data_IF_344865357648
#
_entry.id   IF_344865357648
#
_cell.length_a   1.000
_cell.length_b   1.000
_cell.length_c   1.000
_cell.angle_alpha   90.00
_cell.angle_beta   90.00
_cell.angle_gamma   90.00
#
_symmetry.space_group_name_H-M   'P 1'
#
loop_
_entity.id
_entity.type
_entity.pdbx_description
1 polymer ?
#
# COMPACT_ATOMS: atom_id res chain seq x y z
N UNK A 1 -9.06 8.99 48.22
CA UNK A 1 -8.09 8.91 47.95
C UNK A 1 -7.52 7.57 46.43
N UNK A 2 -7.46 8.83 45.74
CA UNK A 2 -5.75 9.24 44.95
C UNK A 2 -5.17 7.98 43.96
N UNK A 3 -5.52 8.12 42.91
CA UNK A 3 -4.84 7.75 41.69
C UNK A 3 -3.38 8.13 42.30
N UNK A 4 -2.56 7.30 41.96
CA UNK A 4 -1.00 7.59 40.62
C UNK A 4 -1.03 7.01 39.48
N UNK A 5 -1.21 7.36 38.44
CA UNK A 5 -0.64 6.95 37.18
C UNK A 5 0.59 5.96 36.94
N UNK A 6 0.88 4.82 36.17
CA UNK A 6 1.85 4.19 35.53
C UNK A 6 2.20 4.71 34.62
N UNK A 7 3.61 5.39 35.02
CA UNK A 7 4.59 6.31 34.20
C UNK A 7 4.78 6.15 32.88
N UNK A 8 4.55 6.95 31.44
CA UNK A 8 5.45 6.59 30.46
C UNK A 8 6.95 6.94 30.20
N UNK A 9 7.29 6.07 30.79
CA UNK A 9 8.24 5.11 30.25
C UNK A 9 9.21 4.49 29.27
N UNK A 10 8.71 3.65 28.34
CA UNK A 10 8.66 3.01 27.29
C UNK A 10 8.92 3.63 26.41
N UNK A 11 8.76 4.82 26.34
CA UNK A 11 8.98 5.35 24.45
C UNK A 11 10.82 6.14 24.31
N UNK A 12 11.51 5.78 25.06
CA UNK A 12 12.77 6.34 25.04
C UNK A 12 13.82 5.38 24.13
N UNK A 13 13.81 4.45 23.96
CA UNK A 13 14.33 2.89 23.23
C UNK A 13 14.05 3.14 21.86
N UNK A 14 12.42 3.14 21.69
CA UNK A 14 12.48 2.94 19.97
C UNK A 14 12.80 4.27 19.47
N UNK A 15 12.78 5.50 19.95
CA UNK A 15 13.39 6.39 19.19
C UNK A 15 14.29 6.50 19.08
N UNK A 16 15.46 5.84 19.29
CA UNK A 16 16.85 5.38 19.44
C UNK A 16 17.39 5.02 18.36
N UNK A 17 16.53 3.92 18.14
CA UNK A 17 16.78 2.84 16.77
C UNK A 17 16.40 3.47 15.99
N UNK A 18 15.20 4.01 15.51
CA UNK A 18 15.24 4.83 14.52
C UNK A 18 15.42 5.69 14.32
N UNK A 19 16.31 6.97 14.97
CA UNK A 19 17.73 7.96 14.82
C UNK A 19 18.41 7.71 14.26
N UNK A 20 19.31 6.17 14.85
CA UNK A 20 20.02 5.33 14.14
C UNK A 20 20.23 4.98 12.67
N UNK A 21 18.83 4.46 12.57
CA UNK A 21 18.05 3.80 11.14
C UNK A 21 18.11 5.27 10.27
N UNK A 22 17.61 5.87 10.52
CA UNK A 22 17.81 7.50 10.37
C UNK A 22 18.96 8.42 9.67
N UNK A 23 19.74 8.21 10.36
CA UNK A 23 21.31 8.86 10.32
C UNK A 23 22.14 7.80 10.03
N UNK A 24 21.91 6.58 10.05
CA UNK A 24 22.60 5.71 8.83
C UNK A 24 22.07 5.73 7.42
N UNK A 25 21.25 6.44 7.30
CA UNK A 25 20.35 6.22 5.70
C UNK A 25 21.15 7.69 5.23
N UNK A 26 21.06 8.65 6.14
CA UNK A 26 21.75 9.92 5.96
C UNK A 26 23.08 10.20 5.94
N UNK A 27 23.60 8.90 6.38
CA UNK A 27 25.23 9.17 6.31
C UNK A 27 25.38 8.23 4.70
N UNK A 28 24.72 7.27 4.28
CA UNK A 28 24.80 6.70 3.14
C UNK A 28 24.31 7.79 2.22
N UNK A 29 24.18 8.73 2.26
CA UNK A 29 23.30 9.96 1.12
C UNK A 29 25.26 11.13 1.62
N UNK A 30 25.72 10.77 2.67
CA UNK A 30 27.07 11.47 2.50
C UNK A 30 28.32 11.60 1.55
N UNK A 31 27.45 11.00 0.33
CA UNK A 31 27.86 11.42 -1.67
C UNK A 31 26.93 12.76 -1.86
N UNK A 32 26.24 13.82 -1.21
CA UNK A 32 26.26 14.77 -1.46
C UNK A 32 25.15 14.92 -2.27
N UNK A 33 23.48 14.00 -2.31
CA UNK A 33 22.63 14.62 -2.47
C UNK A 33 21.83 13.88 -1.50
N UNK A 34 21.15 14.63 -0.79
CA UNK A 34 19.90 14.49 0.04
C UNK A 34 18.71 14.34 -0.56
N UNK A 35 17.93 13.33 0.04
CA UNK A 35 16.88 13.17 -0.39
C UNK A 35 16.32 14.09 -0.52
N UNK A 36 15.87 14.79 -2.07
CA UNK A 36 15.42 15.76 -2.53
C UNK A 36 13.67 15.82 -2.22
N UNK A 37 12.89 16.77 -2.32
CA UNK A 37 11.17 17.07 -2.23
C UNK A 37 11.42 16.88 -4.07
N UNK A 38 10.56 15.91 -4.06
CA UNK A 38 10.36 15.37 -5.75
C UNK A 38 8.84 16.05 -6.02
N UNK A 39 8.55 16.73 -7.00
CA UNK A 39 7.37 16.92 -7.47
C UNK A 39 6.90 16.04 -9.21
N UNK A 40 6.33 15.45 -9.27
CA UNK A 40 5.93 14.98 -10.61
C UNK A 40 4.02 14.60 -10.62
N UNK A 41 3.89 14.72 -11.84
CA UNK A 41 2.66 14.71 -12.12
C UNK A 41 1.51 15.60 -11.20
N UNK A 42 2.01 16.95 -10.77
CA UNK A 42 1.70 18.13 -10.04
C UNK A 42 1.62 17.26 -8.79
N UNK A 43 1.82 16.53 -7.58
CA UNK A 43 1.83 15.96 -6.87
C UNK A 43 2.92 15.95 -6.06
N UNK A 44 3.01 16.76 -5.21
CA UNK A 44 4.41 16.75 -4.05
C UNK A 44 4.38 15.49 -3.26
N UNK A 45 6.01 14.92 -3.20
CA UNK A 45 6.31 14.17 -1.99
C UNK A 45 7.78 14.54 -1.45
N UNK A 46 7.84 15.15 -0.23
CA UNK A 46 8.45 15.32 1.24
C UNK A 46 9.99 14.68 1.32
N UNK A 47 10.63 15.18 1.76
CA UNK A 47 11.38 13.85 2.37
C UNK A 47 10.86 13.46 3.46
N UNK A 48 10.17 14.22 3.95
CA UNK A 48 9.71 13.32 5.67
C UNK A 48 9.02 12.48 4.88
N UNK A 49 8.09 13.03 3.73
CA UNK A 49 6.94 11.72 3.44
C UNK A 49 8.09 10.29 3.08
N UNK A 50 8.95 10.13 2.47
CA UNK A 50 9.65 8.95 2.43
C UNK A 50 10.62 8.56 3.73
N UNK A 51 11.25 9.54 4.67
CA UNK A 51 11.31 8.94 5.72
C UNK A 51 10.34 8.29 6.83
N UNK A 52 8.90 8.41 6.57
CA UNK A 52 8.20 8.15 7.59
C UNK A 52 7.51 6.85 6.15
N UNK A 53 7.57 6.92 5.20
CA UNK A 53 7.25 5.32 4.23
C UNK A 53 8.58 4.20 5.05
N UNK A 54 9.69 4.71 4.83
CA UNK A 54 11.24 3.74 5.17
C UNK A 54 10.79 3.36 6.64
N UNK A 55 10.40 4.37 7.33
CA UNK A 55 9.72 3.53 8.93
C UNK A 55 9.00 2.96 9.31
N UNK A 56 7.93 3.17 8.43
CA UNK A 56 6.74 2.43 8.38
C UNK A 56 7.35 0.91 7.90
N UNK A 57 7.36 0.76 6.60
CA UNK A 57 7.95 -0.66 6.38
C UNK A 57 8.76 -1.35 6.72
N UNK A 58 9.76 -0.46 7.88
CA UNK A 58 10.23 -1.63 9.03
C UNK A 58 9.27 -1.69 10.10
N UNK A 59 8.61 -1.33 10.63
CA UNK A 59 8.14 -1.02 12.49
C UNK A 59 6.57 -1.87 11.97
N UNK A 60 5.85 -1.15 10.82
CA UNK A 60 4.42 -2.05 10.74
C UNK A 60 4.44 -3.49 10.35
N UNK A 61 5.55 -4.31 9.71
CA UNK A 61 5.25 -5.45 9.00
C UNK A 61 5.19 -6.67 10.58
N UNK A 62 6.03 -6.23 11.82
CA UNK A 62 5.98 -7.16 12.00
C UNK A 62 5.04 -7.31 13.21
N UNK A 63 4.20 -6.26 13.90
CA UNK A 63 2.85 -6.28 14.33
C UNK A 63 1.50 -7.07 13.44
N UNK A 64 1.91 -6.81 12.20
CA UNK A 64 0.84 -7.10 11.54
C UNK A 64 0.72 -9.07 11.18
N UNK A 65 2.27 -9.39 11.03
CA UNK A 65 2.56 -10.77 10.71
C UNK A 65 2.31 -11.02 12.36
N UNK A 66 2.66 -10.88 13.33
CA UNK A 66 1.70 -11.51 14.41
C UNK A 66 0.37 -11.55 14.78
N UNK A 67 -0.09 -10.45 14.40
CA UNK A 67 -1.85 -10.26 14.41
C UNK A 67 -2.57 -11.43 13.52
N UNK A 68 -1.70 -11.57 12.05
CA UNK A 68 -2.10 -12.58 11.33
C UNK A 68 -1.92 -14.49 11.87
N UNK A 69 -0.45 -14.07 12.56
CA UNK A 69 -0.44 -15.72 12.88
C UNK A 69 -1.65 -15.93 13.76
N UNK A 70 -1.53 -14.73 14.56
CA UNK A 70 -2.57 -15.53 16.23
C UNK A 70 -3.20 -16.25 16.08
N UNK A 71 -4.23 -16.25 16.69
CA UNK A 71 -5.38 -16.84 17.78
C UNK A 71 -6.55 -16.08 16.65
N UNK A 72 -6.70 -14.62 17.31
CA UNK A 72 -7.79 -14.08 16.38
C UNK A 72 -8.31 -13.61 15.46
N UNK A 73 -7.26 -14.53 14.47
CA UNK A 73 -7.38 -14.79 12.85
C UNK A 73 -7.70 -16.76 12.44
N UNK A 74 -7.89 -17.30 13.77
CA UNK A 74 -8.51 -18.43 13.50
C UNK A 74 -9.72 -18.27 13.15
N UNK A 75 -10.02 -17.66 12.56
CA UNK A 75 -11.83 -17.69 11.57
C UNK A 75 -11.50 -16.76 10.42
N UNK A 76 -10.37 -17.02 10.51
CA UNK A 76 -9.89 -16.00 8.77
C UNK A 76 -9.66 -17.40 7.90
N UNK A 77 -8.39 -18.07 8.35
CA UNK A 77 -7.99 -19.19 7.82
C UNK A 77 -7.07 -19.97 8.86
N UNK A 78 -7.15 -21.28 8.61
CA UNK A 78 -6.11 -22.40 9.34
C UNK A 78 -4.65 -22.25 9.29
N UNK A 79 -4.14 -22.73 10.24
CA UNK A 79 -3.23 -22.37 11.53
C UNK A 79 -2.01 -22.28 9.95
N UNK A 80 -2.05 -23.49 9.70
CA UNK A 80 -0.84 -23.81 8.35
C UNK A 80 -0.71 -22.63 7.40
N UNK A 81 -2.46 -22.39 7.03
CA UNK A 81 -2.09 -21.33 5.75
C UNK A 81 -1.52 -20.12 5.86
N UNK A 82 -1.76 -19.46 7.96
CA UNK A 82 -1.20 -18.61 8.50
C UNK A 82 0.00 -18.20 8.71
N UNK A 83 -0.15 -19.69 8.60
CA UNK A 83 2.19 -19.58 9.24
C UNK A 83 2.67 -19.65 7.72
N UNK A 84 2.35 -20.13 6.65
CA UNK A 84 2.60 -20.05 5.37
C UNK A 84 2.47 -18.49 4.53
N UNK A 85 1.23 -17.82 4.86
CA UNK A 85 1.04 -16.39 4.49
C UNK A 85 2.72 -15.56 5.22
N UNK A 86 3.13 -16.02 6.36
CA UNK A 86 3.39 -15.13 7.24
C UNK A 86 4.78 -15.47 6.75
N UNK A 87 5.10 -16.67 5.89
CA UNK A 87 6.61 -16.66 6.25
C UNK A 87 6.47 -16.42 4.51
N UNK A 88 5.82 -16.23 3.69
CA UNK A 88 6.07 -15.18 2.77
C UNK A 88 5.77 -13.61 2.54
N UNK A 89 5.14 -13.02 3.63
CA UNK A 89 5.32 -11.72 4.27
C UNK A 89 6.45 -11.35 4.71
N UNK A 90 7.13 -12.35 5.18
CA UNK A 90 8.29 -11.72 6.08
C UNK A 90 9.53 -11.97 4.59
N UNK A 91 9.79 -12.75 3.81
CA UNK A 91 10.51 -12.70 3.13
C UNK A 91 10.66 -11.73 2.14
N UNK A 92 9.46 -10.91 1.52
CA UNK A 92 9.18 -9.61 0.88
C UNK A 92 9.49 -8.76 1.60
N UNK A 93 9.13 -8.34 3.11
CA UNK A 93 9.72 -7.39 3.70
C UNK A 93 11.27 -7.50 4.21
N UNK A 94 12.12 -8.36 3.80
CA UNK A 94 13.16 -8.67 4.47
C UNK A 94 14.09 -8.40 3.17
N UNK A 95 13.67 -8.81 2.28
CA UNK A 95 14.15 -8.57 1.00
C UNK A 95 14.24 -7.24 0.35
N UNK A 96 12.80 -6.63 0.64
CA UNK A 96 13.24 -4.72 0.74
C UNK A 96 13.94 -4.14 1.61
N UNK A 97 14.42 -4.79 2.39
CA UNK A 97 14.91 -4.36 4.32
C UNK A 97 16.40 -4.61 3.45
N UNK A 98 16.78 -5.38 2.63
CA UNK A 98 18.12 -5.30 2.56
C UNK A 98 18.39 -4.48 1.08
N UNK A 99 17.37 -4.81 0.43
CA UNK A 99 17.59 -3.23 -1.02
C UNK A 99 17.75 -2.20 -0.04
N UNK A 100 17.25 -1.52 0.92
CA UNK A 100 16.84 -0.09 1.46
C UNK A 100 18.74 -0.06 2.02
N UNK A 101 19.06 -1.28 2.67
CA UNK A 101 19.99 -1.30 3.72
C UNK A 101 21.44 -1.64 3.61
N UNK A 102 21.58 -2.23 2.13
CA UNK A 102 22.79 -2.70 1.46
C UNK A 102 23.53 -1.86 1.06
N UNK A 103 24.84 -2.27 0.79
CA UNK A 103 25.64 -1.31 0.64
C UNK A 103 25.98 -0.63 -1.06
N UNK A 104 24.33 -0.93 -2.00
CA UNK A 104 24.45 -0.61 -2.98
C UNK A 104 23.53 0.39 -3.25
N UNK A 105 23.76 1.72 -3.27
CA UNK A 105 23.20 2.97 -3.24
C UNK A 105 22.53 2.70 -4.23
N UNK A 106 22.40 2.29 -5.51
CA UNK A 106 21.58 2.42 -6.48
C UNK A 106 20.31 1.47 -5.79
N UNK A 107 20.46 0.90 -5.71
CA UNK A 107 19.56 -0.37 -5.32
C UNK A 107 18.44 0.36 -4.13
N UNK A 108 19.15 1.48 -3.05
CA UNK A 108 18.68 2.02 -2.72
C UNK A 108 17.62 3.53 -2.65
N UNK A 109 18.47 3.80 -3.91
CA UNK A 109 17.94 5.10 -4.77
C UNK A 109 16.20 4.39 -5.84
N UNK A 110 16.80 3.20 -5.89
CA UNK A 110 15.86 2.75 -7.01
C UNK A 110 14.71 2.52 -5.90
N UNK A 111 14.69 1.81 -4.64
CA UNK A 111 14.02 1.67 -3.60
C UNK A 111 13.17 3.11 -3.23
N UNK A 112 13.47 3.93 -3.00
CA UNK A 112 13.23 5.35 -2.78
C UNK A 112 12.34 6.40 -3.73
N UNK A 113 12.74 6.01 -5.33
CA UNK A 113 12.13 6.25 -6.02
C UNK A 113 10.83 5.49 -6.51
N UNK A 114 10.79 4.29 -5.82
CA UNK A 114 9.47 3.27 -6.14
C UNK A 114 7.89 3.99 -4.67
N UNK A 115 9.12 3.93 -3.88
CA UNK A 115 7.87 4.67 -2.61
C UNK A 115 7.68 6.36 -2.62
N UNK A 116 8.28 6.94 -3.55
CA UNK A 116 7.93 8.15 -4.10
C UNK A 116 7.03 8.06 -5.36
N UNK A 117 6.34 7.31 -6.06
CA UNK A 117 5.96 7.14 -7.09
C UNK A 117 4.49 6.31 -6.03
N UNK A 118 4.96 5.29 -5.35
CA UNK A 118 3.38 4.52 -4.29
C UNK A 118 2.76 5.88 -3.34
N UNK A 119 4.05 7.02 -2.45
CA UNK A 119 3.07 7.67 -2.12
C UNK A 119 2.31 8.81 -2.63
N UNK A 120 2.85 8.91 -4.27
CA UNK A 120 1.80 9.58 -5.13
C UNK A 120 0.22 9.05 -5.16
N UNK A 121 0.64 7.48 -5.37
CA UNK A 121 -0.62 6.68 -5.52
C UNK A 121 -1.65 7.04 -4.35
N UNK A 122 -1.42 6.52 -3.26
CA UNK A 122 -2.42 6.84 -2.00
C UNK A 122 -2.57 8.33 -1.89
N UNK A 123 -1.68 9.16 -2.53
CA UNK A 123 -2.50 10.92 -2.34
C UNK A 123 -3.61 10.77 -3.91
N UNK A 124 -3.15 10.07 -4.82
CA UNK A 124 -4.22 10.15 -5.53
C UNK A 124 -5.92 9.49 -5.09
N UNK A 125 -5.13 7.94 -4.54
CA UNK A 125 -6.57 7.64 -3.89
C UNK A 125 -7.31 8.66 -2.35
N UNK A 126 -6.34 9.34 -1.74
CA UNK A 126 -7.44 9.95 -0.79
C UNK A 126 -7.89 11.25 -1.42
N UNK A 127 -8.02 11.64 -2.35
CA UNK A 127 -8.23 12.77 -3.20
C UNK A 127 -9.53 12.09 -4.02
N UNK A 128 -9.22 11.14 -4.22
CA UNK A 128 -10.66 10.03 -5.24
C UNK A 128 -11.86 9.74 -3.60
N UNK A 129 -11.02 9.58 -2.64
CA UNK A 129 -11.83 8.95 -1.51
C UNK A 129 -12.63 10.91 -0.86
N UNK A 130 -12.08 11.76 -1.23
CA UNK A 130 -12.77 12.82 -1.03
C UNK A 130 -13.78 13.18 -2.08
N UNK A 131 -13.25 13.28 -3.52
CA UNK A 131 -14.37 13.11 -4.15
C UNK A 131 -15.31 12.39 -4.21
N UNK A 132 -15.27 11.12 -4.41
CA UNK A 132 -16.30 10.21 -3.94
C UNK A 132 -17.02 10.21 -3.12
N UNK A 133 -16.90 10.24 -2.10
CA UNK A 133 -17.39 10.45 -0.67
C UNK A 133 -18.27 9.09 -0.38
N UNK A 134 -18.66 8.06 -0.86
CA UNK A 134 -19.13 6.93 -0.49
C UNK A 134 -18.01 5.75 -0.64
N UNK A 135 -18.01 5.23 0.78
CA UNK A 135 -16.89 4.51 0.85
C UNK A 135 -17.24 2.98 0.52
N UNK A 136 -18.25 2.69 0.07
CA UNK A 136 -18.32 1.18 -0.59
C UNK A 136 -18.22 1.48 -1.81
N UNK A 137 -18.68 2.67 -2.79
CA UNK A 137 -18.42 2.54 -3.72
C UNK A 137 -16.73 2.97 -4.41
N UNK A 138 -15.76 3.22 -3.22
CA UNK A 138 -14.42 3.61 -3.40
C UNK A 138 -13.91 2.42 -3.33
N UNK A 139 -14.32 1.67 -2.23
CA UNK A 139 -13.83 -0.11 -2.20
C UNK A 139 -13.89 -0.69 -3.69
N UNK A 140 -15.26 -0.83 -4.12
CA UNK A 140 -15.40 -1.57 -5.56
C UNK A 140 -14.75 -1.18 -6.80
N UNK A 141 -14.29 0.03 -6.37
CA UNK A 141 -14.07 0.92 -8.02
C UNK A 141 -12.43 0.61 -8.02
N UNK A 142 -11.65 0.99 -6.06
CA UNK A 142 -10.53 0.46 -6.37
C UNK A 142 -9.78 -0.84 -6.44
N UNK A 143 -10.97 -1.65 -5.74
CA UNK A 143 -10.41 -3.46 -6.24
C UNK A 143 -10.91 -3.70 -7.55
N UNK A 144 -11.72 -3.46 -7.96
CA UNK A 144 -11.57 -3.38 -9.80
C UNK A 144 -10.73 -2.81 -10.81
N UNK A 145 -10.09 -1.68 -10.37
CA UNK A 145 -9.12 -0.98 -10.59
C UNK A 145 -7.63 -1.84 -10.66
N UNK A 146 -7.68 -1.90 -9.77
CA UNK A 146 -5.90 -3.12 -9.06
C UNK A 146 -6.15 -4.36 -9.61
N UNK A 147 -7.68 -5.08 -9.84
CA UNK A 147 -7.51 -6.50 -10.65
C UNK A 147 -7.54 -6.31 -12.15
N UNK A 148 -7.85 -5.30 -12.73
CA UNK A 148 -7.46 -4.71 -14.29
C UNK A 148 -6.16 -4.29 -13.83
N UNK A 149 -5.46 -3.46 -13.32
CA UNK A 149 -4.05 -3.10 -13.85
C UNK A 149 -3.16 -4.12 -13.22
N UNK A 150 -3.27 -5.21 -12.74
CA UNK A 150 -2.61 -6.01 -12.58
C UNK A 150 -2.47 -7.30 -13.68
N UNK A 151 -3.75 -6.77 -14.82
CA UNK A 151 -3.78 -7.67 -15.82
C UNK A 151 -2.64 -7.37 -16.29
N UNK A 152 -1.83 -5.97 -16.68
CA UNK A 152 -1.82 -5.24 -18.05
C UNK A 152 0.15 -5.55 -17.39
N UNK A 153 0.30 -5.75 -16.12
CA UNK A 153 1.79 -5.52 -15.52
C UNK A 153 2.67 -6.95 -16.20
N UNK A 154 1.83 -7.58 -17.06
CA UNK A 154 2.48 -8.53 -17.36
C UNK A 154 2.91 -8.21 -19.16
N UNK A 155 2.30 -7.23 -19.77
CA UNK A 155 2.00 -6.82 -20.59
C UNK A 155 3.70 -5.84 -21.16
N UNK A 156 4.15 -5.87 -22.42
CA UNK A 156 5.25 -4.48 -22.98
C UNK A 156 4.77 -3.06 -22.31
N UNK A 157 5.73 -2.39 -22.23
CA UNK A 157 5.44 -0.87 -21.78
C UNK A 157 4.29 -0.52 -22.91
N UNK A 158 4.53 -0.03 -23.63
CA UNK A 158 3.57 0.33 -24.99
C UNK A 158 2.13 -0.14 -25.00
N UNK A 159 2.24 -1.70 -24.21
CA UNK A 159 0.51 -2.49 -24.46
C UNK A 159 0.25 -1.97 -22.61
N UNK A 160 1.07 -2.00 -21.83
CA UNK A 160 0.47 -1.35 -20.23
C UNK A 160 -0.10 0.20 -20.76
N UNK A 161 0.47 0.99 -21.33
CA UNK A 161 -0.23 2.31 -21.62
C UNK A 161 -1.24 2.32 -21.98
N UNK A 162 -1.49 1.49 -23.19
CA UNK A 162 -2.93 1.50 -23.92
C UNK A 162 -3.75 1.04 -23.31
N UNK A 163 -3.63 -0.66 -22.79
CA UNK A 163 -4.36 -1.17 -21.66
C UNK A 163 -4.86 0.24 -20.44
N UNK A 164 -4.11 0.62 -20.05
CA UNK A 164 -4.34 1.31 -18.60
C UNK A 164 -5.70 2.55 -18.92
N UNK A 165 -5.02 3.27 -20.33
CA UNK A 165 -6.27 4.11 -20.85
C UNK A 165 -7.32 3.46 -21.28
N UNK A 166 -7.51 2.36 -21.25
CA UNK A 166 -9.19 1.62 -21.63
C UNK A 166 -9.49 1.05 -20.68
N UNK A 167 -8.18 0.99 -19.65
CA UNK A 167 -9.44 0.75 -18.15
C UNK A 167 -10.09 1.90 -17.24
N UNK A 168 -9.58 3.20 -17.67
CA UNK A 168 -9.91 4.66 -17.38
C UNK A 168 -10.99 4.68 -18.21
N UNK A 169 -11.12 4.45 -19.57
CA UNK A 169 -12.43 4.67 -20.45
C UNK A 169 -13.58 3.98 -19.60
N UNK A 170 -13.41 3.18 -19.36
CA UNK A 170 -14.51 1.60 -18.46
C UNK A 170 -14.78 2.30 -16.87
N UNK A 171 -13.88 2.89 -16.07
CA UNK A 171 -14.06 3.44 -15.00
C UNK A 171 -15.29 4.10 -14.62
N UNK A 172 -15.40 5.37 -16.22
CA UNK A 172 -16.62 5.99 -16.14
C UNK A 172 -18.14 5.86 -15.96
N UNK A 173 -18.12 4.33 -16.73
CA UNK A 173 -19.38 3.17 -16.48
C UNK A 173 -19.36 2.51 -15.37
N UNK A 174 -18.22 2.27 -14.84
CA UNK A 174 -18.10 1.75 -13.35
C UNK A 174 -18.66 2.73 -12.58
N UNK A 175 -18.36 3.65 -12.73
CA UNK A 175 -18.77 4.61 -11.29
C UNK A 175 -20.31 5.04 -11.61
N UNK A 176 -20.63 5.30 -12.59
CA UNK A 176 -22.14 5.53 -12.92
C UNK A 176 -22.81 4.27 -12.44
N UNK A 177 -22.29 3.00 -12.58
CA UNK A 177 -22.79 1.72 -12.28
C UNK A 177 -23.10 1.88 -10.95
N UNK A 178 -22.56 2.15 -9.80
CA UNK A 178 -21.95 2.77 -8.79
C UNK A 178 -23.05 3.52 -8.35
N UNK A 179 -23.82 4.51 -8.68
CA UNK A 179 -24.60 4.90 -8.69
C UNK A 179 -24.57 6.58 -8.04
N UNK A 180 -22.85 6.91 -8.77
CA UNK A 180 -22.22 8.37 -9.02
C UNK A 180 -22.99 9.23 -9.56
N UNK A 181 -22.92 10.23 -9.27
CA UNK A 181 -23.49 11.04 -10.28
C UNK A 181 -22.51 11.97 -11.06
N UNK A 182 -22.65 12.41 -12.63
CA UNK A 182 -21.94 12.63 -13.62
C UNK A 182 -21.01 14.16 -13.04
N UNK A 183 -21.69 14.55 -11.80
CA UNK A 183 -20.29 15.33 -11.59
C UNK A 183 -19.19 15.33 -10.86
N UNK A 184 -19.40 14.22 -9.76
CA UNK A 184 -18.84 13.14 -9.13
C UNK A 184 -17.73 12.60 -9.98
N UNK A 185 -18.19 11.88 -11.04
CA UNK A 185 -17.38 10.95 -12.39
C UNK A 185 -16.67 12.30 -12.90
N UNK A 186 -17.14 13.29 -13.63
CA UNK A 186 -16.17 14.29 -13.90
C UNK A 186 -14.97 14.49 -12.99
N UNK A 187 -14.86 14.70 -12.07
CA UNK A 187 -13.99 15.28 -11.18
C UNK A 187 -12.97 14.05 -10.90
N UNK A 188 -13.49 12.71 -10.62
CA UNK A 188 -12.75 11.34 -10.53
C UNK A 188 -11.98 10.97 -12.01
N UNK A 189 -12.52 10.81 -12.85
CA UNK A 189 -11.98 10.34 -14.50
C UNK A 189 -10.71 11.06 -14.23
N UNK A 190 -9.80 12.36 -13.97
CA UNK A 190 -8.55 12.62 -14.20
C UNK A 190 -7.97 12.13 -12.95
N UNK A 191 -8.22 11.92 -11.69
CA UNK A 191 -7.44 11.47 -10.79
C UNK A 191 -7.29 9.65 -11.11
N UNK A 192 -8.05 9.32 -12.19
CA UNK A 192 -7.99 7.77 -12.44
C UNK A 192 -6.94 7.38 -13.32
N UNK A 193 -6.96 8.79 -13.97
CA UNK A 193 -5.79 8.63 -15.48
C UNK A 193 -4.70 8.92 -14.47
N UNK A 194 -4.75 9.85 -13.85
CA UNK A 194 -3.54 10.39 -13.08
C UNK A 194 -2.56 8.86 -11.84
N UNK A 195 -3.73 7.60 -11.65
CA UNK A 195 -3.47 6.83 -10.74
C UNK A 195 -2.97 5.74 -12.32
N UNK A 196 -3.22 5.80 -13.31
CA UNK A 196 -2.47 4.79 -14.12
C UNK A 196 -1.58 5.51 -14.50
N UNK A 197 -1.07 6.45 -14.87
CA UNK A 197 0.33 6.97 -15.15
C UNK A 197 1.25 6.66 -13.79
N UNK A 198 1.17 6.72 -12.61
CA UNK A 198 1.53 6.44 -11.52
C UNK A 198 1.75 4.84 -11.30
N UNK A 199 1.23 4.11 -11.77
CA UNK A 199 1.14 2.64 -11.92
C UNK A 199 2.42 2.51 -12.85
N UNK A 200 2.23 2.76 -13.77
CA UNK A 200 3.13 2.50 -14.94
C UNK A 200 4.78 3.00 -14.33
N UNK A 201 4.74 4.33 -13.61
CA UNK A 201 6.14 4.88 -13.26
C UNK A 201 6.62 4.24 -12.03
N UNK A 202 6.20 3.66 -11.47
CA UNK A 202 6.55 2.22 -10.43
C UNK A 202 7.16 0.87 -10.95
N UNK A 203 6.68 0.61 -12.22
CA UNK A 203 7.20 -0.78 -12.91
C UNK A 203 8.29 0.15 -13.69
N UNK A 204 8.35 1.24 -13.86
CA UNK A 204 9.90 1.26 -14.14
C UNK A 204 11.22 1.12 -13.50
N UNK A 205 10.75 1.32 -12.36
CA UNK A 205 11.63 1.04 -11.35
C UNK A 205 11.98 -0.56 -11.09
N UNK A 206 13.10 -0.64 -10.55
CA UNK A 206 13.44 -2.41 -10.54
C UNK A 206 12.87 -2.87 -8.73
N UNK A 207 12.93 -2.28 -8.18
CA UNK A 207 11.89 -2.44 -6.66
C UNK A 207 10.66 -2.57 -7.63
N UNK A 208 9.51 -2.20 -8.09
CA UNK A 208 8.51 -2.36 -8.34
C UNK A 208 8.37 -3.79 -9.57
N UNK A 209 9.82 -3.60 -9.98
CA UNK A 209 9.66 -5.47 -10.86
C UNK A 209 9.57 -6.49 -10.07
N UNK A 210 10.35 -5.82 -8.53
CA UNK A 210 10.55 -7.13 -7.96
C UNK A 210 8.90 -7.08 -7.57
N UNK A 211 8.38 -6.24 -6.79
CA UNK A 211 6.95 -6.24 -6.41
C UNK A 211 6.12 -7.23 -7.85
N UNK A 212 6.08 -6.93 -8.91
CA UNK A 212 5.54 -7.44 -9.98
C UNK A 212 6.11 -9.05 -9.45
N UNK A 213 7.20 -9.58 -9.32
CA UNK A 213 7.67 -10.67 -9.44
C UNK A 213 7.02 -11.62 -8.26
N UNK A 214 7.03 -10.73 -6.78
CA UNK A 214 6.47 -11.00 -5.82
C UNK A 214 4.88 -11.33 -5.73
N UNK A 215 3.84 -10.41 -6.86
CA UNK A 215 2.58 -11.02 -7.29
C UNK A 215 2.26 -11.83 -7.83
N UNK A 216 3.39 -12.34 -8.91
CA UNK A 216 3.63 -13.55 -9.26
C UNK A 216 3.15 -15.00 -8.75
N UNK A 217 4.12 -14.83 -7.49
CA UNK A 217 4.75 -15.83 -6.60
C UNK A 217 3.55 -16.19 -5.85
N UNK A 218 2.99 -15.24 -5.41
CA UNK A 218 1.76 -15.03 -4.71
C UNK A 218 0.76 -16.21 -5.32
N UNK A 219 0.27 -16.02 -6.99
CA UNK A 219 -0.29 -16.44 -7.46
C UNK A 219 -0.21 -18.21 -8.12
N UNK A 220 1.09 -18.38 -7.66
CA UNK A 220 1.51 -20.00 -7.76
C UNK A 220 1.49 -20.37 -6.28
N UNK A 221 1.24 -19.73 -5.25
CA UNK A 221 0.96 -20.29 -4.14
C UNK A 221 0.00 -21.30 -4.19
N UNK A 222 -0.68 -22.32 -2.99
CA UNK A 222 -2.17 -22.58 -2.36
C UNK A 222 -2.77 -21.61 -2.61
N UNK A 223 -4.40 -21.88 -2.96
CA UNK A 223 -5.02 -20.49 -3.20
C UNK A 223 -5.89 -19.72 -1.94
N UNK A 224 -5.87 -20.72 -0.90
CA UNK A 224 -6.40 -20.06 0.35
C UNK A 224 -5.19 -19.17 0.98
N UNK A 225 -3.48 -19.38 0.64
CA UNK A 225 -2.59 -18.80 1.30
C UNK A 225 -2.56 -17.18 0.19
N UNK A 226 -2.72 -17.89 -1.21
CA UNK A 226 -2.77 -16.19 -2.07
C UNK A 226 -4.18 -15.52 -1.68
N UNK A 227 -5.03 -15.97 -1.17
CA UNK A 227 -6.37 -15.16 -0.99
C UNK A 227 -5.87 -14.46 -0.05
N UNK A 228 -5.15 -15.01 1.48
CA UNK A 228 -4.82 -14.30 2.36
C UNK A 228 -3.94 -13.29 2.23
N UNK A 229 -2.58 -13.52 1.60
CA UNK A 229 -1.35 -12.52 1.31
C UNK A 229 -2.25 -11.07 0.45
N UNK A 230 -3.01 -11.53 0.06
CA UNK A 230 -3.30 -10.34 -0.99
C UNK A 230 -4.36 -9.67 -0.35
N UNK A 231 -4.96 -10.36 0.36
CA UNK A 231 -6.32 -9.65 1.89
C UNK A 231 -5.33 -8.75 2.24
N UNK A 232 -4.05 -9.45 3.19
CA UNK A 232 -3.23 -8.61 3.77
C UNK A 232 -2.61 -7.04 2.72
N UNK A 233 -1.89 -7.31 1.84
CA UNK A 233 -1.12 -6.09 1.34
C UNK A 233 -2.26 -5.33 0.90
N UNK A 234 -4.08 -5.69 0.58
CA UNK A 234 -5.09 -4.79 0.42
C UNK A 234 -5.50 -4.01 1.46
N UNK A 235 -5.65 -4.88 2.82
CA UNK A 235 -5.68 -4.10 3.65
C UNK A 235 -4.82 -2.79 4.51
N UNK A 236 -3.67 -3.17 3.97
CA UNK A 236 -2.37 -2.46 4.17
C UNK A 236 -2.45 -1.60 3.57
N UNK A 237 -2.57 -1.29 2.20
CA UNK A 237 -2.80 -0.05 1.38
C UNK A 237 -4.25 0.50 1.83
N UNK A 238 -5.33 -0.14 1.67
CA UNK A 238 -6.55 0.64 2.28
C UNK A 238 -5.79 1.27 3.74
N UNK A 239 -5.32 1.07 4.65
CA UNK A 239 -4.93 1.80 5.73
C UNK A 239 -4.43 3.04 5.46
N UNK A 240 -3.47 3.07 4.57
CA UNK A 240 -2.73 4.48 3.77
C UNK A 240 -3.25 5.15 3.30
N UNK A 241 -4.37 4.67 2.83
CA UNK A 241 -5.47 5.73 1.68
C UNK A 241 -6.50 6.17 2.41
N UNK A 242 -6.83 5.15 3.43
CA UNK A 242 -7.89 5.87 4.78
C UNK A 242 -6.94 6.75 5.67
N UNK A 243 -5.88 7.48 6.03
CA UNK A 243 -5.00 7.99 6.66
C UNK A 243 -5.56 9.51 6.08
N UNK A 244 -5.51 10.36 7.51
CA UNK A 244 -5.92 11.58 7.24
C UNK A 244 -4.36 12.29 7.88
N UNK A 245 -3.46 11.89 8.59
CA UNK A 245 -2.11 12.57 8.63
C UNK A 245 -1.32 11.58 8.43
N UNK A 246 -0.55 12.29 7.37
CA UNK A 246 0.59 11.37 6.91
C UNK A 246 2.04 11.53 7.45
N UNK A 247 2.14 12.54 8.60
CA UNK A 247 3.11 12.41 8.94
C UNK A 247 3.21 11.22 10.12
N UNK A 248 2.72 10.63 10.88
CA UNK A 248 2.24 9.58 11.49
C UNK A 248 2.52 8.18 10.84
N UNK A 249 3.30 7.26 10.99
CA UNK A 249 3.13 5.94 10.54
C UNK A 249 1.71 5.58 10.71
N UNK A 250 1.66 4.56 9.46
CA UNK A 250 0.21 3.72 9.62
C UNK A 250 0.58 2.75 11.03
N UNK A 251 0.01 2.19 12.18
CA UNK A 251 -0.25 1.23 12.62
C UNK A 251 -1.14 -0.58 12.60
N UNK A 252 -0.92 -0.92 13.52
CA UNK A 252 -1.14 -2.38 13.70
C UNK A 252 -2.95 -1.98 13.79
N UNK A 253 -3.60 -1.05 14.20
CA UNK A 253 -4.77 -0.73 14.54
C UNK A 253 -5.61 -0.45 13.28
N UNK A 254 -4.48 0.58 12.70
CA UNK A 254 -5.15 0.86 11.55
C UNK A 254 -5.67 0.20 10.41
N UNK A 255 -4.79 -1.02 10.38
CA UNK A 255 -4.82 -2.08 9.81
C UNK A 255 -5.75 -3.05 10.16
N UNK A 256 -6.15 -3.25 10.94
CA UNK A 256 -7.53 -3.90 11.78
C UNK A 256 -8.48 -3.28 11.02
N UNK A 257 -8.82 -1.67 11.61
CA UNK A 257 -9.71 -1.22 11.23
C UNK A 257 -10.14 -1.12 9.99
N UNK A 258 -8.97 -1.12 8.45
CA UNK A 258 -9.03 -1.63 6.94
C UNK A 258 -9.21 -2.69 6.80
N UNK A 259 -8.68 -3.60 7.67
CA UNK A 259 -9.34 -5.21 7.36
C UNK A 259 -10.70 -5.46 7.61
N UNK A 260 -11.47 -4.99 9.00
CA UNK A 260 -12.81 -5.13 8.67
C UNK A 260 -13.76 -4.11 8.57
N UNK A 261 -12.96 -2.97 7.13
CA UNK A 261 -13.89 -2.24 6.31
C UNK A 261 -13.49 -3.20 4.88
N UNK A 262 -12.72 -3.49 4.33
CA UNK A 262 -12.85 -4.31 2.80
C UNK A 262 -13.45 -5.92 3.34
N UNK A 263 -13.57 -6.52 4.40
CA UNK A 263 -14.59 -7.52 5.27
C UNK A 263 -15.82 -6.89 4.92
N UNK A 264 -16.12 -6.31 5.48
CA UNK A 264 -17.85 -5.82 5.09
C UNK A 264 -18.53 -5.54 3.68
N UNK A 265 -17.39 -4.99 3.15
CA UNK A 265 -17.81 -4.99 1.28
C UNK A 265 -17.83 -6.19 0.77
N UNK A 266 -16.70 -6.70 1.44
CA UNK A 266 -16.73 -8.13 0.43
C UNK A 266 -18.12 -9.13 1.15
N UNK A 267 -18.50 -9.19 2.35
CA UNK A 267 -20.06 -9.78 2.79
C UNK A 267 -20.90 -9.11 2.12
N UNK A 268 -21.29 -8.01 2.00
CA UNK A 268 -21.46 -7.11 1.53
C UNK A 268 -22.02 -7.49 -0.03
N UNK A 269 -21.02 -7.55 -0.91
CA UNK A 269 -21.19 -8.08 -2.18
C UNK A 269 -21.51 -9.41 -2.58
N UNK A 270 -20.86 -10.39 -1.74
CA UNK A 270 -21.80 -11.51 -2.27
C UNK A 270 -22.93 -12.03 -1.46
N UNK A 271 -23.10 -11.56 -0.57
CA UNK A 271 -24.82 -11.16 -0.20
C UNK A 271 -25.54 -10.51 -1.35
N UNK A 272 -25.19 -9.56 -1.83
CA UNK A 272 -25.55 -9.17 -3.13
C UNK A 272 -25.89 -10.05 -4.12
N UNK A 273 -24.69 -10.51 -4.84
CA UNK A 273 -24.72 -11.91 -5.95
C UNK A 273 -25.70 -12.73 -5.96
N UNK A 274 -25.73 -13.36 -4.51
CA UNK A 274 -27.14 -14.38 -4.51
C UNK A 274 -28.35 -14.54 -4.46
N UNK A 275 -28.82 -13.09 -4.43
CA UNK A 275 -30.18 -12.46 -4.66
C UNK A 275 -30.55 -12.37 -5.58
#
# INVERSE_FOLDING_TARGET
>A
MTTKPLTKHMCRRALLAAAVLVASFAATTASGQGLETTEDLGLRVTQDDIITAIQEQSEFWPPVRDYVNSRQFDRVADAPTRAEAVVFLKRVHDELHDRLMGEDERRALDLVTYLGHRLRTFTIYRQLRDTVGDEAALVALVEHWDTNQRSLIALPAAERLAGSQRIVAEMRQEMIDQGLSNAVVDKAMPLWSLQGECLTLLLTTDAGKQMVKFDGEVREQRPAVARLVRRVASSAEWASIMQTDTSDPIDRDDFIKAWETLERHEVARTAAATR
#
